data_IF_373873411565
#
_entry.id   IF_373873411565
#
_cell.length_a   1.000
_cell.length_b   1.000
_cell.length_c   1.000
_cell.angle_alpha   90.00
_cell.angle_beta   90.00
_cell.angle_gamma   90.00
#
_symmetry.space_group_name_H-M   'P 1'
#
loop_
_entity.id
_entity.type
_entity.pdbx_description
1 polymer ?
#
# COMPACT_ATOMS: atom_id res chain seq x y z
N UNK A 1 -10.40 -23.98 -37.63
CA UNK A 1 -9.58 -22.34 -36.74
C UNK A 1 -11.25 -22.34 -36.14
N UNK A 2 -10.43 -21.86 -34.59
CA UNK A 2 -11.31 -21.27 -33.07
C UNK A 2 -12.42 -22.36 -33.41
N UNK A 3 -11.82 -23.16 -32.45
CA UNK A 3 -13.11 -24.25 -30.99
C UNK A 3 -11.77 -24.87 -30.41
N UNK A 4 -10.76 -24.51 -29.75
CA UNK A 4 -10.13 -24.93 -28.29
C UNK A 4 -10.14 -23.98 -27.16
N UNK A 5 -10.50 -22.63 -26.98
CA UNK A 5 -10.50 -23.05 -25.41
C UNK A 5 -11.78 -22.84 -25.17
N UNK A 6 -12.32 -23.68 -24.24
CA UNK A 6 -13.22 -23.50 -23.06
C UNK A 6 -13.21 -22.55 -21.98
N UNK A 7 -14.03 -21.30 -23.28
CA UNK A 7 -14.35 -20.09 -22.53
C UNK A 7 -15.37 -20.50 -22.18
N UNK A 8 -15.49 -20.98 -20.57
CA UNK A 8 -16.22 -20.61 -19.85
C UNK A 8 -16.12 -18.62 -19.44
N UNK A 9 -17.69 -18.57 -20.20
CA UNK A 9 -18.00 -16.68 -19.79
C UNK A 9 -17.76 -16.98 -18.42
N UNK A 10 -16.97 -16.53 -18.01
CA UNK A 10 -16.45 -16.02 -16.47
C UNK A 10 -17.31 -15.08 -15.90
N UNK A 11 -18.66 -15.14 -15.10
CA UNK A 11 -19.83 -14.55 -14.94
C UNK A 11 -18.50 -13.29 -13.84
N UNK A 12 -18.75 -12.19 -14.27
CA UNK A 12 -18.04 -11.03 -13.58
C UNK A 12 -18.87 -10.56 -12.48
N UNK A 13 -17.87 -10.03 -11.26
CA UNK A 13 -17.27 -9.59 -11.10
C UNK A 13 -15.28 -10.95 -10.76
N UNK A 14 -14.49 -10.59 -11.87
CA UNK A 14 -13.31 -12.04 -11.48
C UNK A 14 -12.64 -11.38 -10.84
N UNK A 15 -12.26 -11.80 -9.13
CA UNK A 15 -10.93 -11.16 -8.67
C UNK A 15 -9.48 -11.67 -9.78
N UNK A 16 -9.21 -10.71 -10.51
CA UNK A 16 -7.38 -10.99 -10.12
C UNK A 16 -7.00 -10.22 -9.24
N UNK A 17 -5.74 -10.67 -9.16
CA UNK A 17 -4.46 -10.09 -7.61
C UNK A 17 -5.29 -9.70 -6.56
N UNK A 18 -6.69 -10.22 -6.43
CA UNK A 18 -7.63 -9.37 -5.11
C UNK A 18 -8.45 -8.21 -5.72
N UNK A 19 -7.75 -8.13 -6.79
CA UNK A 19 -8.90 -7.14 -6.90
C UNK A 19 -9.96 -7.93 -7.99
N UNK A 20 -11.61 -7.01 -7.79
CA UNK A 20 -12.25 -7.62 -8.62
C UNK A 20 -12.16 -6.90 -9.99
N UNK A 21 -12.31 -7.59 -10.87
CA UNK A 21 -12.01 -6.79 -12.53
C UNK A 21 -13.84 -6.91 -12.57
N UNK A 22 -13.95 -5.58 -13.09
CA UNK A 22 -15.41 -5.55 -13.15
C UNK A 22 -16.55 -4.66 -12.12
N UNK A 23 -15.40 -4.24 -10.94
CA UNK A 23 -16.26 -3.09 -10.25
C UNK A 23 -16.06 -1.76 -10.73
N UNK A 24 -16.66 -0.65 -10.24
CA UNK A 24 -16.80 0.55 -10.50
C UNK A 24 -15.51 1.07 -9.53
N UNK A 25 -14.35 1.79 -9.83
CA UNK A 25 -12.97 2.12 -9.10
C UNK A 25 -13.29 3.02 -8.24
N UNK A 26 -14.12 3.96 -8.08
CA UNK A 26 -14.76 5.27 -7.56
C UNK A 26 -14.88 4.32 -5.70
N UNK A 27 -15.92 3.39 -6.02
CA UNK A 27 -16.15 2.67 -4.74
C UNK A 27 -14.90 2.50 -4.07
N UNK A 28 -15.04 2.92 -2.68
CA UNK A 28 -14.08 2.45 -1.69
C UNK A 28 -14.32 1.19 -1.09
N UNK A 29 -15.31 0.24 -1.49
CA UNK A 29 -15.52 -1.02 -1.17
C UNK A 29 -14.22 -2.26 -1.97
N UNK A 30 -13.96 -1.92 -3.47
CA UNK A 30 -13.24 -2.75 -3.96
C UNK A 30 -11.47 -2.82 -3.66
N UNK A 31 -11.29 -1.46 -2.92
CA UNK A 31 -10.18 -1.48 -2.21
C UNK A 31 -9.97 -2.17 -0.92
N UNK A 32 -11.07 -2.46 -0.28
CA UNK A 32 -11.08 -2.97 0.79
C UNK A 32 -10.35 -4.30 0.93
N UNK A 33 -10.14 -5.20 0.47
CA UNK A 33 -9.05 -6.43 0.29
C UNK A 33 -7.91 -5.97 0.49
N UNK A 34 -7.70 -4.83 -0.39
CA UNK A 34 -6.03 -4.11 -0.93
C UNK A 34 -5.68 -3.30 0.58
N UNK A 35 -6.24 -2.88 1.09
CA UNK A 35 -6.04 -2.20 2.56
C UNK A 35 -6.04 -3.31 3.77
N UNK A 36 -6.55 -4.85 3.54
CA UNK A 36 -6.61 -5.70 4.62
C UNK A 36 -5.05 -6.54 4.00
N UNK A 37 -5.17 -6.84 2.89
CA UNK A 37 -3.69 -7.34 2.36
C UNK A 37 -2.36 -6.21 2.90
N UNK A 38 -2.56 -4.98 2.82
CA UNK A 38 -1.66 -4.21 3.33
C UNK A 38 -0.87 -4.14 4.88
N UNK A 39 -2.61 -4.17 5.80
CA UNK A 39 -2.13 -4.47 6.69
C UNK A 39 -1.97 -6.10 7.52
N UNK A 40 -2.04 -6.99 6.90
CA UNK A 40 -1.51 -8.21 6.80
C UNK A 40 -0.30 -8.13 6.62
N UNK A 41 0.10 -7.59 6.11
CA UNK A 41 1.61 -7.17 5.67
C UNK A 41 2.69 -6.52 6.76
N UNK A 42 1.60 -5.61 6.89
CA UNK A 42 2.50 -4.71 8.18
C UNK A 42 1.99 -5.44 9.51
N UNK A 43 0.94 -6.30 9.99
CA UNK A 43 0.96 -6.62 11.18
C UNK A 43 1.61 -7.49 12.00
N UNK A 44 3.01 -8.31 11.30
CA UNK A 44 3.96 -8.89 12.16
C UNK A 44 4.87 -7.82 12.32
N UNK A 45 5.62 -6.89 10.96
CA UNK A 45 6.44 -6.09 11.54
C UNK A 45 5.90 -5.05 12.67
N UNK A 46 4.36 -4.91 13.04
CA UNK A 46 4.53 -4.05 13.92
C UNK A 46 4.43 -4.82 15.62
N UNK A 47 4.63 -6.00 15.56
CA UNK A 47 4.55 -6.49 16.39
C UNK A 47 6.31 -6.83 17.02
N UNK A 48 7.23 -7.11 15.85
CA UNK A 48 8.90 -6.92 16.04
C UNK A 48 9.23 -5.74 16.24
N UNK A 49 10.24 -5.70 16.74
CA UNK A 49 10.88 -4.23 17.27
C UNK A 49 12.47 -3.84 15.91
N UNK A 50 11.01 -3.91 15.27
CA UNK A 50 12.16 -3.30 13.65
C UNK A 50 12.78 -1.71 14.26
N UNK A 51 14.20 -1.76 13.82
CA UNK A 51 15.05 -0.28 13.46
C UNK A 51 14.34 0.26 12.39
N UNK A 52 14.67 1.82 12.80
CA UNK A 52 14.02 2.92 11.91
C UNK A 52 14.29 2.77 10.29
N UNK A 53 15.51 2.13 10.25
CA UNK A 53 16.21 1.91 8.97
C UNK A 53 14.99 0.44 7.97
N UNK A 54 15.14 -0.36 9.37
CA UNK A 54 14.31 -1.48 7.82
C UNK A 54 12.72 -0.84 7.93
N UNK A 55 11.97 -0.25 9.02
CA UNK A 55 10.86 0.50 8.82
C UNK A 55 10.74 1.05 7.34
N UNK A 56 11.69 1.69 6.97
CA UNK A 56 12.16 2.81 5.89
C UNK A 56 12.15 1.91 4.96
N UNK A 57 13.11 0.60 4.90
CA UNK A 57 13.41 -0.23 3.62
C UNK A 57 11.41 -0.72 3.27
N UNK A 58 11.02 -1.51 4.73
CA UNK A 58 9.00 -2.12 4.50
C UNK A 58 8.64 -1.54 3.84
N UNK A 59 8.92 0.06 3.96
CA UNK A 59 7.46 1.07 3.61
C UNK A 59 8.05 1.25 1.91
N UNK A 60 9.42 1.56 1.83
CA UNK A 60 10.16 1.89 0.61
C UNK A 60 9.73 0.86 -0.61
N UNK A 61 9.33 -0.31 -0.06
CA UNK A 61 9.72 -1.97 -1.18
C UNK A 61 8.40 -2.31 -1.35
N UNK A 62 8.13 -2.75 -0.18
CA UNK A 62 6.43 -3.14 -0.05
C UNK A 62 5.11 -2.34 0.22
N UNK A 63 5.33 -1.23 0.70
CA UNK A 63 4.23 0.01 0.75
C UNK A 63 4.18 0.39 -0.77
N UNK A 64 5.13 1.08 -0.95
CA UNK A 64 5.56 1.71 -2.62
C UNK A 64 4.95 0.65 -3.86
N UNK A 65 5.04 -0.82 -4.04
CA UNK A 65 4.86 -1.38 -4.92
C UNK A 65 3.68 -1.89 -5.02
N UNK A 66 2.46 -2.50 -3.99
CA UNK A 66 1.13 -2.31 -3.63
C UNK A 66 0.26 -1.05 -4.14
N UNK A 67 0.41 -0.08 -4.15
CA UNK A 67 -0.30 1.17 -4.99
C UNK A 67 0.64 1.54 -6.44
N UNK A 68 1.92 1.07 -6.74
CA UNK A 68 2.14 1.33 -7.97
C UNK A 68 1.59 0.44 -9.02
N UNK A 69 0.98 -1.24 -8.39
CA UNK A 69 0.22 -2.36 -9.16
C UNK A 69 -1.24 -1.72 -9.31
N UNK A 70 -1.82 -1.22 -8.02
CA UNK A 70 -3.19 -1.12 -8.42
C UNK A 70 -3.21 0.64 -9.20
N UNK A 71 -2.08 1.67 -9.22
CA UNK A 71 -2.20 2.40 -9.88
C UNK A 71 -2.14 2.16 -11.92
N UNK A 72 -1.88 0.91 -12.16
CA UNK A 72 -1.36 0.25 -13.37
C UNK A 72 -2.63 -0.43 -13.46
N UNK A 73 -3.56 -0.55 -12.61
CA UNK A 73 -4.96 -1.63 -13.15
C UNK A 73 -5.95 -0.63 -13.22
N UNK A 74 -5.69 0.37 -12.18
CA UNK A 74 -7.24 1.31 -12.30
C UNK A 74 -6.46 2.87 -11.68
N UNK A 75 -7.45 3.77 -11.90
CA UNK A 75 -6.89 5.39 -11.26
C UNK A 75 -7.72 4.97 -9.91
N UNK A 76 -6.67 5.38 -8.82
CA UNK A 76 -6.46 5.69 -7.45
C UNK A 76 -7.55 6.45 -7.09
N UNK A 77 -8.25 6.67 -6.56
CA UNK A 77 -9.12 7.48 -5.80
C UNK A 77 -8.39 8.47 -4.51
N UNK A 78 -8.28 9.57 -4.71
CA UNK A 78 -7.22 10.31 -3.54
C UNK A 78 -7.51 9.89 -2.53
N UNK A 79 -8.66 9.52 -1.76
CA UNK A 79 -9.31 9.28 -0.68
C UNK A 79 -8.14 7.85 -0.12
N UNK A 80 -7.93 6.98 -0.95
CA UNK A 80 -7.50 5.73 -0.76
C UNK A 80 -5.74 5.88 -0.67
N UNK A 81 -5.39 6.99 -1.50
CA UNK A 81 -4.41 7.41 -1.67
C UNK A 81 -3.62 7.63 0.03
N UNK A 82 -4.68 8.61 0.68
CA UNK A 82 -4.67 9.51 1.60
C UNK A 82 -4.57 8.35 2.60
N UNK A 83 -5.52 7.44 2.47
CA UNK A 83 -5.33 6.68 3.42
C UNK A 83 -4.50 5.61 4.18
N UNK A 84 -3.64 5.19 2.65
CA UNK A 84 -2.02 4.24 2.37
C UNK A 84 -1.56 5.28 3.11
N UNK A 85 -1.30 6.91 2.77
CA UNK A 85 -0.59 7.42 3.41
C UNK A 85 -0.29 6.99 4.95
N UNK A 86 -1.56 7.57 5.52
CA UNK A 86 -1.57 7.35 6.58
C UNK A 86 -1.26 6.33 7.39
N UNK A 87 -1.11 5.03 6.90
CA UNK A 87 -0.95 3.78 7.43
C UNK A 87 0.60 3.46 7.30
N UNK A 88 1.10 3.83 6.15
CA UNK A 88 2.50 4.34 6.07
C UNK A 88 3.26 5.76 7.48
N UNK A 89 2.81 6.59 7.37
CA UNK A 89 3.21 7.33 8.11
C UNK A 89 2.93 6.75 9.99
N UNK A 90 1.66 5.89 10.07
CA UNK A 90 1.37 5.56 11.50
C UNK A 90 2.66 4.08 11.69
N UNK A 91 2.89 3.81 10.57
CA UNK A 91 3.90 2.25 10.87
C UNK A 91 5.45 3.29 10.63
N UNK A 92 5.53 4.70 10.33
CA UNK A 92 7.18 4.83 10.27
C UNK A 92 7.24 5.74 11.66
N UNK A 93 6.41 6.28 11.96
CA UNK A 93 6.20 7.12 13.46
C UNK A 93 6.20 5.95 14.91
N UNK A 94 5.14 5.10 14.91
CA UNK A 94 5.49 4.39 15.86
C UNK A 94 6.40 3.24 16.61
N UNK A 95 7.29 4.40 16.97
CA UNK A 95 8.21 3.81 17.95
C UNK A 95 7.50 2.59 18.94
N UNK A 96 8.07 1.53 19.53
CA UNK A 96 7.37 1.10 20.45
C UNK A 96 7.69 1.53 21.89
N UNK A 97 6.53 1.35 22.61
CA UNK A 97 6.45 1.60 24.09
C UNK A 97 7.22 2.76 24.69
N UNK A 98 8.05 2.64 24.36
CA UNK A 98 9.44 3.03 25.29
C UNK A 98 10.36 4.43 25.08
N UNK A 99 10.51 4.35 23.31
CA UNK A 99 11.35 5.41 23.29
C UNK A 99 10.86 7.10 22.93
N UNK A 100 11.68 7.60 23.42
CA UNK A 100 11.12 9.66 23.27
C UNK A 100 10.89 9.96 21.69
N UNK A 101 9.85 10.63 21.74
CA UNK A 101 9.26 11.18 20.06
C UNK A 101 10.81 11.97 19.87
N UNK A 102 11.55 11.24 18.81
CA UNK A 102 12.34 11.80 17.91
C UNK A 102 11.84 12.98 17.28
N UNK A 103 12.10 13.98 16.77
CA UNK A 103 11.44 14.75 16.31
C UNK A 103 10.73 14.13 14.96
N UNK A 104 9.62 14.28 15.11
CA UNK A 104 8.96 13.62 13.56
C UNK A 104 8.83 14.95 11.88
N UNK A 105 10.13 14.01 10.72
CA UNK A 105 10.00 14.92 10.38
C UNK A 105 8.93 14.71 9.12
N UNK A 106 8.68 16.25 8.92
CA UNK A 106 7.18 16.68 7.78
C UNK A 106 7.26 15.16 6.61
N UNK A 107 6.13 14.54 6.85
CA UNK A 107 5.79 13.43 5.55
C UNK A 107 5.67 14.14 4.49
N UNK A 108 5.66 15.16 4.26
CA UNK A 108 6.30 15.98 2.85
C UNK A 108 7.65 15.75 2.36
N UNK A 109 8.17 16.18 3.61
CA UNK A 109 9.57 16.11 3.69
C UNK A 109 10.24 14.40 3.67
N UNK A 110 9.90 13.45 4.03
CA UNK A 110 10.27 12.28 4.05
C UNK A 110 10.01 11.65 2.27
N UNK A 111 9.09 12.38 1.65
CA UNK A 111 8.64 11.84 0.18
C UNK A 111 9.86 12.74 -0.87
N UNK A 112 10.30 13.78 -0.42
CA UNK A 112 11.63 13.76 -1.31
C UNK A 112 12.56 13.13 -1.43
N UNK A 113 12.98 13.10 -3.18
CA UNK A 113 14.28 12.57 -2.83
C UNK A 113 15.27 12.75 -2.10
N UNK A 114 16.29 11.64 -1.73
CA UNK A 114 17.22 11.86 -0.82
C UNK A 114 18.39 13.46 -1.50
N UNK A 115 18.57 13.33 -2.56
CA UNK A 115 19.41 14.59 -3.25
C UNK A 115 18.37 15.89 -2.47
N UNK A 116 17.03 15.84 -2.15
CA UNK A 116 16.68 17.03 -1.46
C UNK A 116 16.59 16.98 -0.13
N UNK A 117 17.48 16.58 0.38
CA UNK A 117 17.40 15.90 1.69
C UNK A 117 16.48 15.01 2.30
N UNK A 118 15.50 14.74 1.69
CA UNK A 118 14.11 13.88 2.01
C UNK A 118 14.50 11.95 2.11
N UNK A 119 13.57 11.92 2.52
CA UNK A 119 13.66 9.81 2.32
C UNK A 119 13.33 9.03 1.33
N UNK A 120 12.97 9.56 0.19
CA UNK A 120 12.70 9.40 -1.11
C UNK A 120 11.52 7.95 -1.11
N UNK A 121 10.79 8.04 -0.17
CA UNK A 121 9.43 7.29 0.04
C UNK A 121 8.34 7.95 -1.31
#
# INVERSE_FOLDING_TARGET
>A
MAAAFFCSKAKVPISYLGLPLGGNPRKESLWIPVLNKIKQILAPWKRGFMSKGGRLVLIKYVLSSLPTFCMSVFKIPVGLARKIEKMQRGFFGNDGIMKKKIHSVDWSTACYCKRKCGLGI
#
